data_IF_737832004242
#
_entry.id   IF_737832004242
#
_cell.length_a   1.000
_cell.length_b   1.000
_cell.length_c   1.000
_cell.angle_alpha   90.00
_cell.angle_beta   90.00
_cell.angle_gamma   90.00
#
_symmetry.space_group_name_H-M   'P 1'
#
loop_
_entity.id
_entity.type
_entity.pdbx_description
1 polymer ?
#
# COMPACT_ATOMS: atom_id res chain seq x y z
N UNK A 1 -17.87 -13.78 -5.56
CA UNK A 1 -18.54 -11.95 -5.28
C UNK A 1 -18.19 -11.48 -6.35
N UNK A 2 -19.53 -11.49 -7.92
CA UNK A 2 -19.14 -11.00 -8.77
C UNK A 2 -19.11 -9.38 -9.42
N UNK A 3 -19.63 -9.03 -7.61
CA UNK A 3 -19.58 -7.70 -7.82
C UNK A 3 -18.73 -6.72 -7.45
N UNK A 4 -17.61 -7.35 -6.67
CA UNK A 4 -16.52 -6.76 -6.78
C UNK A 4 -15.18 -6.40 -7.29
N UNK A 5 -15.34 -7.16 -8.08
CA UNK A 5 -14.29 -7.34 -9.47
C UNK A 5 -14.52 -6.54 -10.57
N UNK A 6 -15.87 -5.87 -10.69
CA UNK A 6 -16.15 -4.74 -12.10
C UNK A 6 -16.21 -3.47 -11.60
N UNK A 7 -15.84 -3.07 -10.70
CA UNK A 7 -15.57 -1.79 -10.25
C UNK A 7 -14.53 -1.68 -9.46
N UNK A 8 -13.96 -2.57 -8.83
CA UNK A 8 -12.59 -2.45 -7.93
C UNK A 8 -11.64 -2.31 -8.00
N UNK A 9 -10.91 -3.57 -9.37
CA UNK A 9 -9.79 -3.74 -10.05
C UNK A 9 -9.59 -2.80 -11.01
N UNK A 10 -10.90 -2.20 -12.21
CA UNK A 10 -10.28 -0.85 -12.64
C UNK A 10 -9.94 0.27 -11.96
N UNK A 11 -10.41 0.44 -10.85
CA UNK A 11 -9.91 1.45 -9.66
C UNK A 11 -8.14 1.76 -8.93
N UNK A 12 -7.99 0.07 -8.89
CA UNK A 12 -7.06 -0.11 -8.41
C UNK A 12 -5.91 -0.04 -9.82
N UNK A 13 -6.03 -0.49 -10.71
CA UNK A 13 -5.26 -0.17 -11.80
C UNK A 13 -4.96 0.98 -12.19
N UNK A 14 -5.89 1.60 -12.21
CA UNK A 14 -6.03 3.53 -12.71
C UNK A 14 -4.49 4.24 -11.45
N UNK A 15 -5.13 3.46 -9.96
CA UNK A 15 -4.36 4.03 -9.07
C UNK A 15 -2.86 3.94 -9.68
N UNK A 16 -2.84 2.43 -9.49
CA UNK A 16 -1.44 1.81 -9.99
C UNK A 16 -0.35 2.50 -11.44
N UNK A 17 -1.68 2.68 -12.21
CA UNK A 17 -0.70 3.65 -13.32
C UNK A 17 -0.56 5.07 -12.94
N UNK A 18 -1.30 5.41 -12.76
CA UNK A 18 -1.20 7.00 -11.81
C UNK A 18 0.58 6.96 -10.77
N UNK A 19 0.62 6.17 -10.19
CA UNK A 19 1.91 5.68 -9.17
C UNK A 19 3.12 5.74 -10.37
N UNK A 20 2.82 4.37 -10.81
CA UNK A 20 3.69 4.46 -12.26
C UNK A 20 4.60 5.69 -12.54
N UNK A 21 3.36 6.19 -13.38
CA UNK A 21 3.59 7.28 -14.23
C UNK A 21 4.30 8.78 -13.43
N UNK A 22 3.82 8.67 -12.29
CA UNK A 22 4.16 9.61 -11.45
C UNK A 22 5.30 9.62 -10.50
N UNK A 23 5.89 8.29 -10.01
CA UNK A 23 6.92 8.44 -9.45
C UNK A 23 8.22 8.51 -10.40
N UNK A 24 9.36 9.13 -10.45
CA UNK A 24 10.25 9.15 -10.73
C UNK A 24 11.29 9.55 -9.60
N UNK A 25 12.66 9.15 -9.69
CA UNK A 25 13.52 8.42 -8.71
C UNK A 25 13.91 10.02 -7.92
N UNK A 26 13.74 10.83 -8.60
CA UNK A 26 13.99 12.33 -7.93
C UNK A 26 13.05 12.51 -7.19
N UNK A 27 11.85 11.97 -7.45
CA UNK A 27 10.31 12.63 -6.22
C UNK A 27 10.79 11.66 -5.44
N UNK A 28 11.56 10.75 -5.09
CA UNK A 28 11.40 10.09 -3.65
C UNK A 28 11.92 10.86 -2.77
N UNK A 29 13.54 11.84 -3.21
CA UNK A 29 13.84 12.78 -2.55
C UNK A 29 13.28 14.59 -2.26
N UNK A 30 12.36 14.18 -2.43
CA UNK A 30 11.17 15.46 -2.46
C UNK A 30 10.86 15.15 -1.35
N UNK A 31 10.76 16.50 0.01
CA UNK A 31 9.51 16.32 1.36
C UNK A 31 8.64 16.06 0.66
N UNK A 32 7.99 15.07 2.15
CA UNK A 32 6.48 14.46 2.66
C UNK A 32 5.30 15.36 2.56
N UNK A 33 4.72 15.18 1.54
CA UNK A 33 3.24 16.48 1.76
C UNK A 33 3.20 16.30 3.40
N UNK A 34 3.10 15.57 4.28
CA UNK A 34 3.30 15.05 5.62
C UNK A 34 3.54 14.22 6.20
N UNK A 35 3.62 14.08 7.18
CA UNK A 35 4.16 13.38 8.24
C UNK A 35 3.96 12.28 9.55
N UNK A 36 3.24 11.22 9.31
CA UNK A 36 2.48 10.44 10.57
C UNK A 36 2.95 10.53 11.56
N UNK A 37 4.81 10.60 11.62
CA UNK A 37 5.50 10.39 13.03
C UNK A 37 6.28 11.86 13.37
N UNK A 38 5.61 13.00 13.23
CA UNK A 38 5.88 14.52 12.96
C UNK A 38 7.03 14.36 12.37
N UNK A 39 7.81 14.18 11.67
CA UNK A 39 9.16 14.45 11.31
C UNK A 39 9.12 15.07 10.33
N UNK A 40 10.16 15.95 10.63
CA UNK A 40 10.35 17.05 9.37
C UNK A 40 10.94 16.60 8.19
N UNK A 41 12.45 15.40 8.35
CA UNK A 41 12.81 15.01 7.40
C UNK A 41 12.44 13.93 6.32
N UNK A 42 11.25 13.83 6.51
CA UNK A 42 10.19 12.67 6.18
C UNK A 42 10.29 12.70 4.34
N UNK A 43 11.15 12.32 3.29
CA UNK A 43 10.52 12.29 2.23
C UNK A 43 9.59 11.33 1.74
N UNK A 44 8.96 11.83 0.28
CA UNK A 44 7.76 11.05 -0.25
C UNK A 44 8.44 9.67 -0.44
N UNK A 45 9.76 9.05 -0.79
CA UNK A 45 10.31 7.89 -0.57
C UNK A 45 10.34 7.39 1.15
N UNK A 46 10.46 8.03 1.97
CA UNK A 46 10.73 6.91 3.23
C UNK A 46 8.81 7.36 3.67
N UNK A 47 8.21 8.02 3.21
CA UNK A 47 6.68 8.10 3.71
C UNK A 47 6.05 6.57 3.11
N UNK A 48 6.37 6.64 1.62
CA UNK A 48 6.33 5.33 0.74
C UNK A 48 6.48 4.23 0.99
N UNK A 49 7.86 4.12 1.89
CA UNK A 49 8.52 2.44 2.35
C UNK A 49 7.36 2.50 3.93
N UNK A 50 6.90 3.69 4.31
CA UNK A 50 6.22 3.65 5.50
C UNK A 50 5.03 2.93 5.47
N UNK A 51 4.84 3.25 4.20
CA UNK A 51 3.01 2.99 4.01
C UNK A 51 3.08 1.06 3.92
N UNK A 52 4.21 0.92 2.46
CA UNK A 52 4.40 -0.37 2.35
C UNK A 52 4.74 -1.61 3.18
N UNK A 53 5.52 -0.82 4.07
CA UNK A 53 5.42 -1.75 5.30
C UNK A 53 3.96 -2.31 6.25
N UNK A 54 3.18 -0.80 6.74
CA UNK A 54 1.81 -0.86 7.11
C UNK A 54 1.05 -1.74 6.39
N UNK A 55 0.68 -1.51 4.79
CA UNK A 55 0.16 -2.20 4.20
C UNK A 55 0.39 -3.94 4.75
N UNK A 56 1.74 -4.36 4.69
CA UNK A 56 2.17 -5.68 4.46
C UNK A 56 2.36 -6.51 5.74
N UNK A 57 1.92 -5.22 7.19
CA UNK A 57 1.66 -5.85 8.49
C UNK A 57 0.71 -6.26 8.66
N UNK A 58 -0.51 -5.16 8.25
CA UNK A 58 -1.86 -5.58 8.23
C UNK A 58 -2.44 -6.99 7.58
N UNK A 59 -1.50 -6.80 6.10
CA UNK A 59 -1.65 -8.19 5.25
C UNK A 59 -1.92 -9.54 6.34
N UNK A 60 -0.32 -9.35 6.80
CA UNK A 60 -0.08 -10.54 7.37
C UNK A 60 -1.01 -10.81 8.84
N UNK A 61 -1.51 -9.94 9.37
CA UNK A 61 -2.79 -9.71 10.42
C UNK A 61 -3.48 -10.69 9.96
N UNK A 62 -3.99 -10.01 8.63
CA UNK A 62 -5.38 -10.66 7.86
C UNK A 62 -4.96 -12.42 7.49
N UNK A 63 -3.68 -12.78 6.99
CA UNK A 63 -3.62 -13.87 6.88
C UNK A 63 -3.36 -14.29 7.93
N UNK A 64 -2.95 -14.22 9.40
CA UNK A 64 -2.90 -15.12 10.64
C UNK A 64 -4.60 -15.41 10.53
N UNK A 65 -5.29 -14.56 10.98
CA UNK A 65 -6.75 -14.70 10.95
C UNK A 65 -7.56 -15.40 10.25
N UNK A 66 -7.14 -15.62 8.93
CA UNK A 66 -7.93 -16.46 7.75
C UNK A 66 -7.30 -17.88 8.33
N UNK A 67 -6.30 -18.06 8.75
CA UNK A 67 -5.93 -19.49 8.61
C UNK A 67 -6.46 -19.84 10.32
N UNK A 68 -6.76 -19.27 11.60
CA UNK A 68 -7.16 -19.25 12.41
C UNK A 68 -8.54 -19.94 12.14
N UNK A 69 -8.74 -19.33 11.22
CA UNK A 69 -10.45 -19.30 10.95
C UNK A 69 -10.64 -20.54 10.00
N UNK A 70 -9.99 -21.46 9.24
CA UNK A 70 -9.79 -22.88 8.94
C UNK A 70 -10.00 -22.51 7.48
N UNK A 71 -9.79 -21.00 6.60
CA UNK A 71 -9.37 -20.66 5.52
C UNK A 71 -8.14 -20.45 4.74
N UNK A 72 -7.64 -20.33 3.82
CA UNK A 72 -6.01 -20.39 2.98
C UNK A 72 -5.73 -19.00 3.77
N UNK A 73 -4.75 -18.89 3.93
CA UNK A 73 -3.89 -17.77 4.43
C UNK A 73 -3.56 -16.74 2.90
N UNK A 74 -3.91 -15.51 2.97
CA UNK A 74 -3.54 -14.80 1.93
C UNK A 74 -1.85 -14.40 1.43
N UNK A 75 -1.06 -14.49 2.43
CA UNK A 75 0.26 -14.88 1.83
C UNK A 75 0.40 -16.86 2.13
N UNK A 76 1.09 -17.09 1.20
CA UNK A 76 2.39 -18.39 1.23
C UNK A 76 3.43 -18.36 1.60
#
# INVERSE_FOLDING_TARGET
GFILSRRFLPKVGEICNRIEVSLTEDRLDEPAPFSPGNDETETVGSLLAGLAFHESYHCGQLGLLRRLLGKDGVIK
#
